data_IF_595291345609
#
_entry.id   IF_595291345609
#
_cell.length_a   1.000
_cell.length_b   1.000
_cell.length_c   1.000
_cell.angle_alpha   90.00
_cell.angle_beta   90.00
_cell.angle_gamma   90.00
#
_symmetry.space_group_name_H-M   'P 1'
#
loop_
_entity.id
_entity.type
_entity.pdbx_description
1 polymer ?
#
# COMPACT_ATOMS: atom_id res chain seq x y z
N UNK A 1 16.30 -14.92 54.10
CA UNK A 1 17.63 -15.29 54.13
C UNK A 1 18.00 -15.85 52.61
N UNK A 2 17.70 -17.34 53.08
CA UNK A 2 18.17 -18.00 51.77
C UNK A 2 17.15 -17.81 50.70
N UNK A 3 15.72 -17.96 50.89
CA UNK A 3 15.03 -17.43 49.55
C UNK A 3 15.17 -15.91 48.76
N UNK A 4 15.55 -15.29 49.66
CA UNK A 4 16.33 -13.59 49.20
C UNK A 4 17.39 -14.23 48.28
N UNK A 5 18.31 -14.87 49.18
CA UNK A 5 19.56 -15.20 47.92
C UNK A 5 19.26 -16.35 46.70
N UNK A 6 18.02 -16.95 46.80
CA UNK A 6 18.04 -17.70 45.53
C UNK A 6 16.91 -17.12 44.39
N UNK A 7 16.42 -15.68 44.85
CA UNK A 7 15.74 -14.46 44.38
C UNK A 7 17.20 -14.26 43.27
N UNK A 8 18.44 -14.09 43.92
CA UNK A 8 19.77 -13.29 43.27
C UNK A 8 20.13 -13.99 42.66
N UNK A 9 20.02 -15.34 42.81
CA UNK A 9 20.73 -16.21 41.80
C UNK A 9 19.87 -16.34 40.39
N UNK A 10 18.64 -15.99 39.95
CA UNK A 10 17.61 -15.58 39.40
C UNK A 10 17.94 -14.33 38.56
N UNK A 11 18.72 -13.65 38.71
CA UNK A 11 19.30 -12.91 38.34
C UNK A 11 21.11 -12.32 37.43
N UNK A 12 21.27 -13.72 36.93
CA UNK A 12 21.75 -14.01 36.21
C UNK A 12 21.17 -14.30 34.70
N UNK A 13 21.44 -13.28 33.64
CA UNK A 13 20.73 -12.69 32.38
C UNK A 13 19.85 -11.90 32.60
N UNK A 14 20.02 -10.64 32.40
CA UNK A 14 18.84 -9.71 31.51
C UNK A 14 20.09 -9.00 30.90
N UNK A 15 20.40 -9.08 29.73
CA UNK A 15 21.36 -8.84 28.59
C UNK A 15 20.26 -7.41 27.91
N UNK A 16 19.52 -8.02 28.16
CA UNK A 16 18.27 -7.53 27.15
C UNK A 16 17.42 -6.07 27.31
N UNK A 17 17.69 -5.51 28.58
CA UNK A 17 17.56 -4.11 29.33
C UNK A 17 17.82 -3.05 29.13
N UNK A 18 18.99 -2.90 28.61
CA UNK A 18 19.78 -1.89 28.13
C UNK A 18 19.79 -0.92 27.32
N UNK A 19 18.64 0.30 27.72
CA UNK A 19 18.39 1.23 26.56
C UNK A 19 19.36 2.51 26.48
N UNK A 20 19.93 2.52 25.13
CA UNK A 20 20.68 3.96 25.05
C UNK A 20 19.73 5.04 24.38
N UNK A 21 20.51 6.09 24.64
CA UNK A 21 19.74 7.65 23.95
C UNK A 21 20.50 8.24 23.88
N UNK A 22 20.95 8.34 22.23
CA UNK A 22 21.82 9.40 21.75
C UNK A 22 21.01 11.18 22.32
N UNK A 23 21.70 11.59 22.81
CA UNK A 23 21.42 13.38 22.60
C UNK A 23 22.97 14.20 22.17
N UNK A 24 22.78 15.01 21.56
CA UNK A 24 23.59 16.20 21.23
C UNK A 24 24.13 17.34 22.94
N UNK A 25 24.60 17.56 23.12
CA UNK A 25 25.19 18.40 23.51
C UNK A 25 26.31 19.60 23.52
N UNK A 26 26.20 20.69 23.37
CA UNK A 26 27.37 21.29 23.32
C UNK A 26 28.35 21.08 22.30
N UNK A 27 27.63 20.80 20.75
CA UNK A 27 28.46 20.08 19.67
C UNK A 27 28.90 18.85 19.72
N UNK A 28 29.05 18.21 20.77
CA UNK A 28 29.41 16.37 21.50
C UNK A 28 28.36 16.03 21.55
N UNK A 29 28.44 14.79 20.81
CA UNK A 29 27.84 13.23 20.89
C UNK A 29 27.45 12.73 22.40
N UNK A 30 26.66 12.35 22.76
CA UNK A 30 26.17 11.71 24.36
C UNK A 30 25.53 10.81 24.69
N UNK A 31 25.90 9.78 24.45
CA UNK A 31 25.36 8.26 24.67
C UNK A 31 24.96 8.19 26.16
N UNK A 32 23.51 8.44 26.79
CA UNK A 32 23.23 8.36 27.36
C UNK A 32 22.48 6.43 27.82
N UNK A 33 23.29 5.78 28.92
CA UNK A 33 23.01 4.24 28.83
C UNK A 33 22.08 4.08 30.08
N UNK A 34 21.03 3.39 29.94
CA UNK A 34 20.19 3.56 30.81
C UNK A 34 20.55 2.16 31.89
N UNK A 35 21.37 1.71 32.59
CA UNK A 35 21.41 0.32 33.17
C UNK A 35 20.08 0.28 34.33
N UNK A 36 19.47 -0.33 34.62
CA UNK A 36 18.67 -0.39 35.76
C UNK A 36 19.11 -1.07 36.91
N UNK A 37 20.38 -1.33 37.31
CA UNK A 37 21.27 -1.92 37.94
C UNK A 37 22.30 -0.99 38.88
N UNK A 38 22.40 0.07 37.99
CA UNK A 38 23.42 1.28 38.82
C UNK A 38 22.95 2.91 38.04
N UNK A 39 23.38 3.82 39.42
CA UNK A 39 22.75 5.13 38.49
C UNK A 39 22.55 5.67 37.23
N UNK A 40 22.32 6.27 36.85
CA UNK A 40 21.85 6.69 35.42
C UNK A 40 22.85 6.89 34.78
N UNK A 41 24.13 7.01 34.65
CA UNK A 41 25.41 7.37 33.97
C UNK A 41 25.70 7.50 32.45
N UNK A 42 25.84 8.73 31.98
CA UNK A 42 26.16 9.37 30.93
C UNK A 42 27.24 9.55 30.36
N UNK A 43 27.83 8.71 28.96
CA UNK A 43 28.83 8.90 28.56
C UNK A 43 29.20 9.64 27.61
N UNK A 44 30.10 10.26 27.26
CA UNK A 44 30.89 11.51 26.09
C UNK A 44 31.57 10.47 25.42
N UNK A 45 31.22 10.85 24.37
CA UNK A 45 31.60 9.89 23.53
C UNK A 45 32.96 10.37 22.65
N UNK A 46 34.42 11.37 23.10
CA UNK A 46 35.23 11.73 22.75
C UNK A 46 36.39 10.43 23.27
N UNK A 47 36.33 9.86 24.39
CA UNK A 47 37.01 9.05 24.33
C UNK A 47 36.26 7.22 24.50
N UNK A 48 35.82 6.51 23.38
CA UNK A 48 35.50 5.01 23.84
C UNK A 48 36.39 4.68 24.36
N UNK A 49 37.60 4.70 24.74
CA UNK A 49 38.76 4.18 25.56
C UNK A 49 38.26 4.15 27.21
N UNK A 50 37.15 4.22 27.66
CA UNK A 50 36.29 3.97 28.53
C UNK A 50 35.75 2.75 28.70
N UNK A 51 35.17 2.45 27.74
CA UNK A 51 34.20 1.78 27.66
C UNK A 51 34.43 0.46 27.16
N UNK A 52 35.67 -0.44 27.04
CA UNK A 52 36.06 -1.31 26.93
C UNK A 52 36.20 -2.55 28.74
N UNK A 53 36.16 -1.34 29.79
CA UNK A 53 36.12 -1.43 31.04
C UNK A 53 34.63 -2.04 31.06
N UNK A 54 33.47 -2.25 30.43
CA UNK A 54 32.03 -2.61 30.57
C UNK A 54 32.01 -3.84 29.38
N UNK A 55 32.06 -5.29 29.70
CA UNK A 55 31.61 -6.31 28.74
C UNK A 55 30.38 -5.62 28.10
N UNK A 56 30.27 -5.75 26.58
CA UNK A 56 28.88 -5.30 25.94
C UNK A 56 28.86 -3.91 25.65
N UNK A 57 29.11 -3.15 26.64
CA UNK A 57 28.89 -1.43 26.32
C UNK A 57 29.13 -1.07 25.45
N UNK A 58 30.18 -0.60 24.44
CA UNK A 58 31.02 -0.56 23.23
C UNK A 58 29.87 -0.84 21.80
N UNK A 59 29.11 -2.19 22.09
CA UNK A 59 28.25 -2.82 20.98
C UNK A 59 26.88 -2.53 21.59
N UNK A 60 26.55 -2.09 22.46
CA UNK A 60 25.50 -1.64 22.24
C UNK A 60 25.10 -0.23 22.49
N UNK A 61 26.21 0.80 22.43
CA UNK A 61 26.12 2.32 22.29
C UNK A 61 26.33 2.51 20.90
N UNK A 62 27.05 1.59 19.93
CA UNK A 62 27.41 1.30 18.40
C UNK A 62 25.78 1.49 17.58
N UNK A 63 24.97 0.33 18.42
CA UNK A 63 23.78 -0.15 18.20
C UNK A 63 23.13 1.03 18.21
N UNK A 64 22.78 1.31 19.20
CA UNK A 64 21.98 2.59 19.55
C UNK A 64 22.48 4.39 18.73
N UNK A 65 23.36 3.88 18.15
CA UNK A 65 24.18 5.51 17.48
C UNK A 65 23.30 4.97 16.03
N UNK A 66 23.51 3.96 15.69
CA UNK A 66 22.53 3.37 14.23
C UNK A 66 21.29 3.09 14.21
N UNK A 67 20.53 2.95 15.48
CA UNK A 67 19.30 3.00 15.43
C UNK A 67 19.01 4.70 15.52
N UNK A 68 19.48 5.45 16.09
CA UNK A 68 19.17 6.95 16.21
C UNK A 68 19.78 7.82 14.54
N UNK A 69 20.66 7.40 13.94
CA UNK A 69 20.95 7.81 12.85
C UNK A 69 19.99 7.16 11.28
N UNK A 70 19.13 5.52 11.66
CA UNK A 70 18.46 5.52 10.77
C UNK A 70 16.92 5.76 10.71
N UNK A 71 16.95 5.61 11.92
CA UNK A 71 15.12 6.51 12.12
C UNK A 71 14.76 6.93 10.77
N UNK A 72 13.37 6.69 10.07
CA UNK A 72 12.43 7.27 9.79
C UNK A 72 12.55 8.93 9.67
N UNK A 73 12.24 9.23 11.01
CA UNK A 73 12.16 10.40 11.72
C UNK A 73 12.81 11.12 11.51
N UNK A 74 14.29 10.63 11.61
CA UNK A 74 15.47 11.53 11.44
C UNK A 74 15.77 11.65 10.82
N UNK A 75 15.56 10.66 9.63
CA UNK A 75 16.40 11.02 7.92
C UNK A 75 15.06 12.05 7.43
N UNK A 76 14.01 12.18 7.21
CA UNK A 76 13.21 13.11 7.05
C UNK A 76 13.75 14.72 7.33
N UNK A 77 14.13 15.28 8.39
CA UNK A 77 14.98 16.18 8.63
C UNK A 77 16.07 16.59 9.08
N UNK A 78 16.77 15.92 8.47
CA UNK A 78 18.23 16.32 8.21
C UNK A 78 18.52 16.82 7.21
N UNK A 79 19.31 17.55 6.52
CA UNK A 79 20.30 18.09 5.32
C UNK A 79 21.33 16.64 5.19
N UNK A 80 21.38 16.31 4.30
CA UNK A 80 21.68 15.25 3.45
C UNK A 80 23.16 15.48 3.87
N UNK A 81 23.93 16.51 3.94
CA UNK A 81 25.39 16.35 4.06
C UNK A 81 25.65 16.48 5.71
N UNK A 82 24.34 16.01 6.65
CA UNK A 82 24.64 15.77 7.92
C UNK A 82 24.51 14.31 8.33
N UNK A 83 24.11 14.08 7.34
CA UNK A 83 23.78 12.22 7.31
C UNK A 83 25.19 11.73 6.83
N UNK A 84 25.93 12.27 5.83
CA UNK A 84 27.22 11.70 5.78
C UNK A 84 28.36 12.16 6.43
N UNK A 85 28.00 13.41 7.41
CA UNK A 85 28.67 13.27 8.60
C UNK A 85 28.54 12.35 9.38
N UNK A 86 27.56 11.92 9.83
CA UNK A 86 27.15 11.05 11.42
C UNK A 86 27.60 9.71 10.34
N UNK A 87 27.17 9.12 9.36
CA UNK A 87 28.07 7.64 8.78
C UNK A 87 29.34 7.68 9.14
N UNK A 88 30.05 8.71 8.39
CA UNK A 88 31.99 8.87 8.70
C UNK A 88 32.31 8.81 10.02
N UNK A 89 31.21 9.54 10.91
CA UNK A 89 31.50 9.43 12.51
C UNK A 89 31.18 7.89 12.93
N UNK A 90 30.23 7.41 12.22
CA UNK A 90 29.69 6.04 12.90
C UNK A 90 30.90 5.06 12.20
N UNK A 91 31.53 5.19 11.42
CA UNK A 91 32.92 4.11 10.84
C UNK A 91 34.08 4.51 11.42
N UNK A 92 34.47 6.17 12.06
CA UNK A 92 35.57 5.95 12.73
C UNK A 92 35.25 5.31 14.12
N UNK A 93 34.24 5.37 14.89
CA UNK A 93 33.74 5.00 16.06
C UNK A 93 34.05 3.06 16.46
N UNK A 94 34.21 2.55 14.76
CA UNK A 94 34.05 1.24 14.42
C UNK A 94 35.14 0.84 14.32
N UNK A 95 36.22 1.54 13.90
CA UNK A 95 37.73 1.57 13.46
C UNK A 95 38.06 1.26 14.97
N UNK A 96 38.18 2.51 15.75
CA UNK A 96 38.67 3.04 17.24
C UNK A 96 37.51 1.49 17.61
N UNK A 97 37.07 0.97 17.58
CA UNK A 97 36.56 -0.42 18.37
C UNK A 97 37.29 -1.46 18.01
N UNK A 98 38.05 -1.56 17.28
CA UNK A 98 38.47 -3.00 16.78
C UNK A 98 37.54 -3.78 16.42
N UNK A 99 36.68 -2.88 15.79
CA UNK A 99 34.80 -4.08 14.93
C UNK A 99 35.85 -3.49 13.78
N UNK A 100 36.80 -2.97 13.51
CA UNK A 100 36.94 -2.98 11.83
C UNK A 100 38.67 -2.66 11.48
N UNK A 101 39.49 -3.66 11.26
CA UNK A 101 40.93 -3.79 10.80
C UNK A 101 41.35 -2.73 9.96
N UNK A 102 40.74 -1.88 9.35
CA UNK A 102 40.81 -0.98 7.83
C UNK A 102 41.39 0.18 8.55
N UNK A 103 41.63 1.03 7.36
CA UNK A 103 42.23 2.54 8.15
C UNK A 103 41.14 3.81 7.44
N UNK A 104 40.99 4.86 8.13
CA UNK A 104 40.26 5.99 7.55
C UNK A 104 39.93 6.02 5.80
N UNK A 105 41.32 6.14 5.35
CA UNK A 105 41.94 6.34 3.81
C UNK A 105 41.03 4.62 2.87
N UNK A 106 40.72 3.56 3.82
CA UNK A 106 40.35 2.26 3.13
C UNK A 106 39.41 2.31 3.17
N UNK A 107 38.46 2.73 4.10
CA UNK A 107 37.11 2.59 4.73
C UNK A 107 36.21 3.24 3.00
N UNK A 108 36.15 2.18 2.15
CA UNK A 108 34.71 2.21 1.04
C UNK A 108 33.68 2.25 1.41
N UNK A 109 32.10 2.57 0.79
CA UNK A 109 30.91 2.99 0.96
C UNK A 109 30.58 1.20 0.99
N UNK A 110 31.45 0.25 0.18
CA UNK A 110 30.73 -1.05 0.58
C UNK A 110 30.98 -2.12 1.89
N UNK A 111 31.55 -1.32 2.60
CA UNK A 111 31.47 -1.80 4.07
C UNK A 111 30.78 -0.92 5.07
N UNK A 112 29.65 -0.19 4.17
CA UNK A 112 28.42 0.49 4.85
C UNK A 112 27.28 -1.02 4.58
N UNK A 113 27.57 -1.62 3.98
CA UNK A 113 26.49 -2.71 3.06
C UNK A 113 27.09 -3.89 4.35
N UNK A 114 28.40 -4.31 4.84
CA UNK A 114 28.75 -5.50 5.65
C UNK A 114 28.28 -5.50 7.03
N UNK A 115 28.58 -3.42 7.45
CA UNK A 115 28.12 -3.39 8.75
C UNK A 115 26.40 -3.12 8.84
N UNK A 116 25.91 -2.54 7.65
CA UNK A 116 24.19 -3.02 7.47
C UNK A 116 23.63 -3.97 7.85
N UNK A 117 24.90 -5.08 7.20
CA UNK A 117 23.88 -6.53 6.99
C UNK A 117 24.41 -7.13 8.58
N UNK A 118 25.35 -6.79 9.33
CA UNK A 118 25.93 -6.96 10.57
C UNK A 118 24.38 -6.66 11.71
N UNK A 119 24.02 -5.38 11.52
CA UNK A 119 23.35 -5.04 12.65
C UNK A 119 22.08 -5.66 11.93
N UNK A 120 21.30 -5.60 10.87
CA UNK A 120 20.05 -6.29 10.33
C UNK A 120 19.99 -7.39 10.84
N UNK A 121 21.33 -8.67 10.55
CA UNK A 121 21.53 -9.95 11.04
C UNK A 121 21.16 -10.13 12.52
N UNK A 122 21.23 -8.86 13.77
CA UNK A 122 21.75 -8.87 15.06
C UNK A 122 20.07 -8.34 15.41
N UNK A 123 19.80 -7.19 14.33
CA UNK A 123 18.55 -6.63 15.18
C UNK A 123 17.26 -7.34 14.40
N UNK A 124 17.32 -8.26 13.61
CA UNK A 124 16.41 -9.19 12.13
C UNK A 124 15.15 -7.73 11.60
N UNK A 125 16.05 -7.10 11.43
CA UNK A 125 15.61 -6.06 10.33
C UNK A 125 15.76 -6.68 8.98
N UNK A 126 14.58 -6.27 8.03
CA UNK A 126 15.10 -6.57 6.59
C UNK A 126 15.92 -5.38 5.99
N UNK A 127 17.24 -6.11 5.41
CA UNK A 127 18.24 -5.58 5.18
C UNK A 127 18.12 -4.23 3.73
N UNK A 128 16.92 -4.67 3.15
CA UNK A 128 16.37 -4.09 1.93
C UNK A 128 15.64 -2.58 2.46
N UNK A 129 15.05 -2.48 4.08
CA UNK A 129 14.69 -1.08 4.89
C UNK A 129 15.96 -0.12 5.05
N UNK A 130 17.31 -0.43 5.40
CA UNK A 130 18.24 0.52 5.21
C UNK A 130 19.19 0.34 4.34
N UNK A 131 18.77 0.11 3.19
CA UNK A 131 19.49 -0.44 1.81
C UNK A 131 18.87 0.97 0.79
N UNK A 132 17.54 1.40 1.24
CA UNK A 132 16.72 2.70 0.31
C UNK A 132 17.50 3.78 0.99
N UNK A 133 17.54 4.40 2.15
CA UNK A 133 18.19 5.77 2.39
C UNK A 133 19.75 5.85 1.99
N UNK A 134 20.47 4.84 1.80
CA UNK A 134 21.88 4.69 1.07
C UNK A 134 21.87 4.95 -0.06
N UNK A 135 20.87 4.28 -1.11
CA UNK A 135 20.64 4.49 -2.27
C UNK A 135 20.49 5.76 -2.75
N UNK A 136 19.24 6.63 -2.02
CA UNK A 136 18.80 8.16 -2.42
C UNK A 136 20.25 9.27 -2.15
N UNK A 137 21.04 8.34 -0.95
CA UNK A 137 22.44 9.36 -0.98
C UNK A 137 23.39 9.24 -2.05
N UNK A 138 23.62 8.17 -2.18
CA UNK A 138 24.29 7.83 -3.44
C UNK A 138 23.85 8.82 -4.73
N UNK A 139 22.30 8.52 -5.14
CA UNK A 139 22.02 8.89 -6.60
C UNK A 139 22.17 10.47 -6.29
N UNK A 140 21.85 11.23 -4.92
CA UNK A 140 22.51 12.54 -4.80
C UNK A 140 23.81 13.04 -5.45
N UNK A 141 24.61 12.35 -4.06
CA UNK A 141 26.28 12.61 -4.99
C UNK A 141 26.48 12.96 -6.03
N UNK A 142 25.82 11.63 -7.05
CA UNK A 142 26.18 11.78 -8.49
C UNK A 142 25.03 13.12 -9.00
N UNK A 143 24.07 13.68 -8.54
CA UNK A 143 23.47 14.62 -9.36
C UNK A 143 24.06 15.84 -9.18
N UNK A 144 24.18 15.86 -7.43
CA UNK A 144 25.14 17.38 -7.13
C UNK A 144 25.94 17.38 -7.76
N UNK A 145 26.49 18.84 -8.65
CA UNK A 145 28.07 19.05 -8.99
C UNK A 145 28.75 20.11 -7.43
N UNK A 146 27.76 19.77 -6.55
CA UNK A 146 28.97 20.67 -5.58
C UNK A 146 30.00 19.44 -4.51
N UNK A 147 29.02 18.12 -5.00
CA UNK A 147 29.72 16.99 -4.08
C UNK A 147 30.38 16.18 -5.13
N UNK A 148 30.91 16.89 -6.41
CA UNK A 148 32.19 16.06 -6.98
C UNK A 148 33.22 15.70 -6.71
N UNK A 149 33.87 16.12 -5.78
CA UNK A 149 34.70 15.39 -5.06
C UNK A 149 34.59 14.32 -4.33
N UNK A 150 33.25 14.07 -3.98
CA UNK A 150 32.87 12.57 -3.45
C UNK A 150 32.39 11.55 -4.21
N UNK A 151 32.44 11.84 -5.76
CA UNK A 151 31.86 10.67 -6.58
C UNK A 151 33.05 10.29 -6.89
N UNK A 152 33.24 8.83 -6.57
CA UNK A 152 34.17 7.31 -7.00
C UNK A 152 33.51 6.39 -8.37
N UNK A 153 34.01 5.87 -8.69
CA UNK A 153 33.25 4.90 -9.97
C UNK A 153 32.66 3.94 -9.13
N UNK A 154 33.66 3.33 -7.86
CA UNK A 154 33.07 2.81 -7.24
C UNK A 154 31.58 2.80 -6.03
N UNK A 155 31.53 4.33 -6.28
CA UNK A 155 30.36 4.70 -5.22
C UNK A 155 28.96 4.04 -5.99
N UNK A 156 28.22 3.15 -5.65
CA UNK A 156 26.68 2.16 -6.04
C UNK A 156 26.89 1.31 -4.98
N UNK A 157 25.23 1.57 -4.67
CA UNK A 157 24.65 0.74 -4.00
C UNK A 157 24.00 -0.53 -4.85
N UNK A 158 24.59 -2.20 -4.87
CA UNK A 158 23.86 -2.95 -5.73
C UNK A 158 22.24 -2.74 -5.35
N UNK A 159 21.45 -2.85 -6.19
CA UNK A 159 19.76 -2.74 -6.33
C UNK A 159 19.30 -3.86 -5.64
N UNK A 160 20.37 -5.17 -5.44
CA UNK A 160 20.05 -6.42 -5.06
C UNK A 160 21.64 -6.69 -4.11
N UNK A 161 21.99 -6.39 -3.35
CA UNK A 161 23.32 -6.91 -2.43
C UNK A 161 23.17 -7.61 -2.65
N UNK A 162 22.63 -8.95 -2.02
CA UNK A 162 21.84 -10.40 -1.73
C UNK A 162 20.84 -11.76 -2.52
N UNK A 163 21.79 -11.79 -4.13
CA UNK A 163 21.29 -12.12 -5.44
C UNK A 163 21.10 -13.71 -4.68
N UNK A 164 19.35 -13.92 -4.48
CA UNK A 164 19.49 -15.54 -4.21
C UNK A 164 18.70 -16.09 -2.68
N UNK A 165 19.57 -14.43 -1.88
CA UNK A 165 18.77 -14.31 -0.20
C UNK A 165 17.43 -14.27 0.00
N UNK A 166 17.21 -13.63 -1.25
CA UNK A 166 15.86 -12.57 -1.56
C UNK A 166 14.73 -13.77 -1.77
N UNK A 167 14.34 -14.47 -0.50
CA UNK A 167 12.84 -15.05 -0.28
C UNK A 167 11.54 -14.54 -0.52
N UNK A 168 11.94 -13.47 -1.79
CA UNK A 168 10.45 -12.98 -2.27
C UNK A 168 9.90 -14.60 -2.73
N UNK A 169 8.79 -14.51 -1.53
CA UNK A 169 7.67 -15.39 -2.15
C UNK A 169 7.51 -15.65 -3.53
N UNK A 170 7.80 -16.44 -3.75
CA UNK A 170 7.10 -16.80 -5.29
C UNK A 170 5.62 -16.18 -5.25
N UNK A 171 5.67 -14.93 -6.35
CA UNK A 171 4.57 -14.75 -6.44
C UNK A 171 3.29 -15.87 -6.88
N UNK A 172 2.36 -16.36 -5.92
CA UNK A 172 1.86 -17.30 -5.96
C UNK A 172 1.14 -17.12 -7.49
N UNK A 173 1.42 -18.12 -8.43
CA UNK A 173 0.60 -18.87 -9.39
C UNK A 173 -0.49 -19.57 -9.05
N UNK A 174 -1.64 -19.25 -8.98
CA UNK A 174 -2.94 -19.54 -9.11
C UNK A 174 -3.45 -21.13 -9.69
N UNK A 175 -4.05 -22.03 -8.94
CA UNK A 175 -4.36 -22.88 -10.24
C UNK A 175 -5.02 -22.46 -10.81
N UNK A 176 -5.14 -23.06 -12.10
CA UNK A 176 -6.22 -22.82 -13.22
C UNK A 176 -7.69 -22.88 -12.85
N UNK A 177 -8.19 -23.89 -12.47
CA UNK A 177 -9.15 -24.12 -12.36
C UNK A 177 -10.02 -22.91 -11.04
N UNK A 178 -8.90 -22.51 -10.44
CA UNK A 178 -9.60 -21.30 -9.33
C UNK A 178 -9.59 -20.09 -9.76
N UNK A 179 -8.52 -19.74 -10.93
CA UNK A 179 -8.17 -18.76 -11.49
C UNK A 179 -9.89 -18.03 -12.23
N UNK A 180 -10.29 -19.66 -12.78
CA UNK A 180 -11.39 -19.68 -13.39
C UNK A 180 -12.89 -18.94 -12.73
N UNK A 181 -12.66 -19.51 -11.74
CA UNK A 181 -13.62 -19.86 -10.52
C UNK A 181 -13.52 -18.28 -10.01
N UNK A 182 -12.91 -17.67 -9.76
CA UNK A 182 -12.84 -16.06 -9.34
C UNK A 182 -13.03 -15.39 -10.66
N UNK A 183 -12.81 -15.49 -12.07
CA UNK A 183 -14.01 -14.81 -12.81
C UNK A 183 -14.90 -15.43 -13.31
N UNK A 184 -15.45 -16.43 -13.05
CA UNK A 184 -16.64 -16.75 -13.10
C UNK A 184 -17.62 -16.07 -12.02
N UNK A 185 -17.19 -15.95 -10.70
CA UNK A 185 -17.67 -15.47 -9.76
C UNK A 185 -17.52 -13.75 -9.67
N UNK A 186 -16.58 -13.34 -9.98
CA UNK A 186 -16.80 -11.89 -10.51
C UNK A 186 -17.09 -11.34 -11.53
N UNK A 187 -17.83 -12.28 -12.41
CA UNK A 187 -18.76 -12.17 -13.72
C UNK A 187 -20.10 -11.80 -13.13
N UNK A 188 -20.74 -13.29 -12.42
CA UNK A 188 -22.08 -13.12 -12.24
C UNK A 188 -22.07 -12.03 -11.06
N UNK A 189 -21.32 -11.65 -10.29
CA UNK A 189 -21.71 -10.40 -8.91
C UNK A 189 -21.81 -9.42 -9.36
N UNK A 190 -20.77 -9.40 -10.95
CA UNK A 190 -20.94 -7.56 -11.63
C UNK A 190 -22.64 -7.89 -12.48
N UNK A 191 -23.03 -8.92 -12.86
CA UNK A 191 -24.33 -9.39 -13.89
C UNK A 191 -25.23 -8.56 -12.47
N UNK A 192 -25.16 -9.37 -11.91
CA UNK A 192 -26.12 -9.15 -10.29
C UNK A 192 -26.46 -7.57 -10.04
N UNK A 193 -25.32 -7.01 -9.76
CA UNK A 193 -24.92 -5.96 -9.50
C UNK A 193 -25.35 -5.23 -10.61
N UNK A 194 -25.12 -5.21 -11.35
CA UNK A 194 -25.69 -3.95 -13.16
C UNK A 194 -27.17 -4.40 -12.80
N UNK A 195 -27.79 -5.39 -12.58
CA UNK A 195 -29.46 -5.62 -13.13
C UNK A 195 -30.01 -4.98 -11.89
N UNK A 196 -29.53 -5.35 -10.67
CA UNK A 196 -29.74 -4.73 -8.73
C UNK A 196 -29.84 -2.98 -9.36
N UNK A 197 -28.90 -2.57 -9.66
CA UNK A 197 -28.48 -0.94 -9.84
C UNK A 197 -29.76 -0.80 -10.69
N UNK A 198 -29.44 -1.12 -11.87
CA UNK A 198 -30.48 -0.54 -13.20
C UNK A 198 -32.16 -0.99 -12.85
N UNK A 199 -32.19 -1.76 -11.94
CA UNK A 199 -33.91 -1.80 -11.43
C UNK A 199 -33.64 -0.75 -10.31
N UNK A 200 -33.15 -0.36 -9.42
CA UNK A 200 -33.75 0.56 -8.33
C UNK A 200 -33.38 1.73 -9.45
N UNK A 201 -32.44 2.14 -10.05
CA UNK A 201 -32.77 3.45 -11.02
C UNK A 201 -34.14 3.54 -11.63
N UNK A 202 -34.60 2.39 -11.90
CA UNK A 202 -35.72 2.66 -13.23
C UNK A 202 -36.81 2.99 -12.14
N UNK A 203 -36.79 2.44 -10.87
CA UNK A 203 -38.06 2.64 -9.91
C UNK A 203 -37.83 4.02 -9.44
N UNK A 204 -36.86 4.41 -8.85
CA UNK A 204 -36.09 6.01 -8.21
C UNK A 204 -36.82 7.13 -9.63
N UNK A 205 -37.26 6.56 -10.78
CA UNK A 205 -37.28 7.67 -11.62
C UNK A 205 -38.80 7.72 -12.24
N UNK A 206 -39.49 6.99 -11.77
CA UNK A 206 -40.70 6.89 -11.74
C UNK A 206 -41.31 7.42 -10.71
N UNK A 207 -42.11 8.81 -10.80
CA UNK A 207 -42.44 9.31 -9.73
C UNK A 207 -44.22 8.87 -9.51
N UNK A 208 -44.23 9.18 -8.55
CA UNK A 208 -45.50 8.58 -7.52
C UNK A 208 -45.90 7.62 -7.66
N UNK A 209 -45.12 6.10 -7.71
CA UNK A 209 -46.01 5.21 -7.05
C UNK A 209 -45.08 4.08 -6.18
N UNK A 210 -45.71 4.08 -5.16
CA UNK A 210 -45.68 2.97 -3.68
C UNK A 210 -44.77 3.29 -3.28
N UNK A 211 -43.86 4.44 -2.89
CA UNK A 211 -43.05 4.70 -1.72
C UNK A 211 -43.78 5.43 -1.13
N UNK A 212 -43.48 5.65 -0.02
CA UNK A 212 -43.66 6.35 1.64
C UNK A 212 -43.85 7.30 1.30
N UNK A 213 -44.45 8.83 1.58
CA UNK A 213 -43.69 9.97 2.16
C UNK A 213 -43.38 10.06 3.52
N UNK A 214 -44.62 8.91 4.63
CA UNK A 214 -44.38 9.62 5.89
C UNK A 214 -43.10 8.51 5.83
N UNK A 215 -41.96 8.90 6.71
CA UNK A 215 -41.05 8.27 7.91
C UNK A 215 -41.49 6.88 8.00
N UNK A 216 -42.51 7.14 9.35
CA UNK A 216 -43.01 6.10 9.71
C UNK A 216 -43.58 4.94 9.31
N UNK A 217 -43.58 5.01 7.63
CA UNK A 217 -44.34 3.80 6.81
C UNK A 217 -43.31 3.22 6.08
N UNK A 218 -42.20 3.54 6.31
CA UNK A 218 -41.36 2.89 5.31
C UNK A 218 -40.55 1.24 5.81
N UNK A 219 -40.50 0.54 5.40
CA UNK A 219 -40.45 -0.73 6.11
C UNK A 219 -39.11 -1.54 5.20
N UNK A 220 -38.62 -0.86 3.84
CA UNK A 220 -37.73 -1.66 3.09
C UNK A 220 -36.60 -0.74 2.98
N UNK A 221 -35.09 -1.43 2.93
CA UNK A 221 -33.76 -0.99 2.51
C UNK A 221 -34.08 0.06 1.44
N UNK A 222 -34.76 -0.31 0.80
CA UNK A 222 -35.40 0.09 -0.74
C UNK A 222 -36.07 1.70 -0.63
N UNK A 223 -36.97 1.11 0.31
CA UNK A 223 -38.18 2.72 0.73
C UNK A 223 -37.22 3.95 1.19
N UNK A 224 -36.15 3.31 2.27
CA UNK A 224 -35.14 4.13 2.90
C UNK A 224 -34.47 4.61 1.79
N UNK A 225 -33.60 4.29 0.83
CA UNK A 225 -32.91 4.48 -0.12
C UNK A 225 -33.97 5.63 -1.05
N UNK A 226 -34.58 5.54 -1.55
CA UNK A 226 -35.72 6.26 -2.22
C UNK A 226 -35.81 7.46 -1.70
N UNK A 227 -36.27 7.01 -0.34
CA UNK A 227 -36.74 8.68 0.18
C UNK A 227 -35.77 9.52 0.57
N UNK A 228 -34.18 9.28 1.18
CA UNK A 228 -33.16 9.80 1.28
C UNK A 228 -33.03 9.96 0.28
N UNK A 229 -32.59 9.55 -1.09
CA UNK A 229 -31.89 10.21 -1.96
C UNK A 229 -32.92 11.14 -2.88
N UNK A 230 -34.29 11.27 -2.87
CA UNK A 230 -34.90 12.19 -3.48
C UNK A 230 -35.11 13.43 -2.06
N UNK A 231 -34.51 13.55 -0.90
CA UNK A 231 -34.51 14.32 -0.20
C UNK A 231 -33.01 15.55 -0.18
N UNK A 232 -32.21 13.99 -0.37
CA UNK A 232 -30.75 14.46 -0.30
C UNK A 232 -30.17 14.80 -2.00
N UNK A 233 -30.47 14.39 -2.77
CA UNK A 233 -29.88 13.58 -3.81
C UNK A 233 -28.92 12.88 -3.63
N UNK A 234 -27.64 13.14 -4.70
CA UNK A 234 -26.53 12.27 -4.43
C UNK A 234 -25.60 12.45 -3.04
N UNK A 235 -25.78 13.63 -2.62
CA UNK A 235 -24.76 14.28 -1.49
C UNK A 235 -25.92 13.46 -0.27
N UNK A 236 -25.87 12.24 -0.04
CA UNK A 236 -26.48 11.76 1.73
C UNK A 236 -25.89 11.83 2.74
N UNK A 237 -26.58 11.93 3.58
CA UNK A 237 -26.41 12.11 5.04
C UNK A 237 -25.85 11.21 5.82
N UNK A 238 -25.00 12.10 7.09
CA UNK A 238 -24.09 11.35 7.79
C UNK A 238 -25.19 10.42 8.59
N UNK A 239 -24.98 9.35 9.43
CA UNK A 239 -26.52 8.69 10.24
C UNK A 239 -26.05 9.24 11.65
N UNK A 240 -25.40 10.28 11.77
CA UNK A 240 -25.87 11.08 13.31
C UNK A 240 -26.88 12.19 13.01
N UNK A 241 -26.76 12.39 11.89
CA UNK A 241 -27.60 14.16 10.71
C UNK A 241 -28.62 12.94 11.27
N UNK A 242 -29.39 11.57 10.26
CA UNK A 242 -30.21 10.96 9.79
C UNK A 242 -30.75 10.83 11.48
N UNK A 243 -30.15 10.66 12.80
CA UNK A 243 -30.69 10.29 13.84
C UNK A 243 -31.14 11.95 14.40
N UNK A 244 -30.64 12.70 14.11
CA UNK A 244 -31.34 14.22 14.84
C UNK A 244 -32.08 14.89 14.09
N UNK A 245 -32.67 14.59 13.06
CA UNK A 245 -33.58 15.54 12.03
C UNK A 245 -34.29 14.52 11.90
N UNK A 246 -34.28 12.98 11.37
CA UNK A 246 -35.42 12.32 11.01
C UNK A 246 -35.03 10.94 12.32
N UNK A 247 -35.54 10.99 13.53
CA UNK A 247 -35.30 9.90 13.87
C UNK A 247 -36.36 8.65 13.53
N UNK A 248 -37.42 8.92 12.73
CA UNK A 248 -38.04 8.03 12.24
C UNK A 248 -37.63 7.06 11.32
N UNK A 249 -36.77 7.85 10.36
CA UNK A 249 -36.13 7.10 9.13
C UNK A 249 -35.09 6.49 9.75
N UNK A 250 -34.74 6.93 10.77
CA UNK A 250 -33.33 6.44 11.22
C UNK A 250 -33.70 5.03 12.07
N UNK A 251 -34.60 4.64 12.73
CA UNK A 251 -35.69 3.57 13.28
C UNK A 251 -35.60 2.36 11.99
N UNK A 252 -36.39 3.14 11.09
CA UNK A 252 -36.76 2.45 9.66
C UNK A 252 -35.47 2.23 9.15
N UNK A 253 -34.10 2.48 9.15
CA UNK A 253 -32.53 2.15 8.52
C UNK A 253 -32.25 0.82 9.57
N UNK A 254 -32.37 1.38 11.10
CA UNK A 254 -31.72 0.34 11.43
C UNK A 254 -32.68 -1.29 11.59
N UNK A 255 -33.76 -1.12 11.28
CA UNK A 255 -34.45 -2.23 11.26
C UNK A 255 -34.05 -2.62 9.68
N UNK A 256 -33.77 -2.38 8.42
CA UNK A 256 -33.40 -2.95 7.77
C UNK A 256 -32.26 -3.15 7.22
N UNK A 257 -31.45 -3.46 8.39
CA UNK A 257 -30.01 -3.99 8.21
C UNK A 257 -29.08 -3.01 8.11
N UNK A 258 -29.29 -1.35 8.31
CA UNK A 258 -28.85 -0.51 8.68
C UNK A 258 -27.99 0.47 7.60
N UNK A 259 -27.64 1.45 8.16
CA UNK A 259 -27.33 2.48 6.50
C UNK A 259 -26.34 1.83 5.63
N UNK A 260 -25.47 0.94 5.73
CA UNK A 260 -24.89 -0.07 4.34
C UNK A 260 -25.55 -0.34 3.44
N UNK A 261 -27.03 -0.94 3.67
CA UNK A 261 -27.84 -1.40 2.48
C UNK A 261 -28.38 -0.69 2.31
N UNK A 262 -28.79 0.65 2.51
CA UNK A 262 -29.08 1.86 2.09
C UNK A 262 -28.57 2.42 1.00
N UNK A 263 -26.90 2.88 1.95
CA UNK A 263 -26.19 3.59 1.05
C UNK A 263 -25.91 2.56 -0.38
N UNK A 264 -26.01 1.79 -0.27
CA UNK A 264 -25.36 0.32 -1.66
C UNK A 264 -26.09 0.63 -2.40
N UNK A 265 -27.38 0.87 -2.23
CA UNK A 265 -28.79 1.29 -3.35
C UNK A 265 -28.25 2.56 -4.45
N UNK A 266 -28.36 2.89 -3.67
CA UNK A 266 -28.21 4.36 -3.77
C UNK A 266 -26.44 4.82 -4.77
N UNK A 267 -24.88 4.45 -4.03
CA UNK A 267 -24.06 4.54 -4.40
C UNK A 267 -23.39 3.18 -4.21
N UNK A 268 -22.10 3.02 -5.27
CA UNK A 268 -20.95 1.98 -4.66
C UNK A 268 -20.62 2.04 -3.58
N UNK A 269 -20.23 1.22 -3.22
CA UNK A 269 -19.67 0.53 -1.85
C UNK A 269 -18.72 0.23 -2.29
N UNK A 270 -17.53 0.31 -1.20
CA UNK A 270 -16.11 -0.80 -1.60
C UNK A 270 -16.24 -2.50 -1.81
N UNK A 271 -17.11 -2.77 -1.08
CA UNK A 271 -17.28 -4.30 -1.34
C UNK A 271 -18.06 -4.40 -2.51
N UNK A 272 -19.00 -3.77 -2.93
CA UNK A 272 -19.65 -3.55 -4.29
C UNK A 272 -18.62 -3.57 -5.77
N UNK A 273 -17.97 -2.85 -5.11
CA UNK A 273 -16.58 -2.69 -6.27
C UNK A 273 -15.75 -3.55 -6.87
N UNK A 274 -15.83 -4.77 -5.52
CA UNK A 274 -14.52 -6.04 -5.53
C UNK A 274 -14.78 -6.84 -7.06
N UNK A 275 -16.10 -7.08 -7.14
CA UNK A 275 -16.70 -8.20 -8.27
C UNK A 275 -15.51 -7.34 -9.61
N UNK A 276 -16.24 -6.20 -9.63
CA UNK A 276 -15.69 -5.31 -10.90
C UNK A 276 -14.30 -5.02 -11.20
N UNK A 277 -13.67 -5.09 -9.69
CA UNK A 277 -12.18 -4.88 -9.97
C UNK A 277 -11.37 -6.22 -10.32
N UNK A 278 -12.25 -7.52 -9.69
CA UNK A 278 -11.61 -8.48 -9.96
C UNK A 278 -11.73 -9.24 -10.98
N UNK A 279 -12.75 -8.84 -12.18
CA UNK A 279 -12.96 -9.08 -13.27
C UNK A 279 -12.20 -8.14 -14.57
N UNK A 280 -12.12 -7.15 -14.42
CA UNK A 280 -11.17 -6.20 -14.63
C UNK A 280 -9.83 -6.47 -14.52
N UNK A 281 -9.34 -7.15 -13.15
CA UNK A 281 -7.86 -7.56 -12.67
C UNK A 281 -7.35 -9.07 -13.33
N UNK A 282 -8.96 -9.66 -13.63
CA UNK A 282 -8.15 -11.20 -14.86
C UNK A 282 -8.38 -10.32 -16.45
N UNK A 283 -8.65 -9.71 -16.46
CA UNK A 283 -9.11 -9.45 -17.69
C UNK A 283 -7.86 -8.52 -18.44
N UNK A 284 -7.55 -7.47 -17.71
CA UNK A 284 -6.47 -6.82 -17.94
C UNK A 284 -4.89 -6.76 -17.38
N UNK A 285 -5.38 -7.97 -15.99
CA UNK A 285 -3.76 -8.21 -15.66
C UNK A 285 -3.03 -7.03 -15.14
N UNK A 286 -3.70 -6.14 -14.96
CA UNK A 286 -3.42 -4.75 -14.03
C UNK A 286 -3.02 -5.02 -12.38
N UNK A 287 -1.75 -4.75 -12.25
CA UNK A 287 -1.44 -4.58 -10.73
C UNK A 287 -2.38 -3.84 -10.10
N UNK A 288 -2.14 -4.01 -8.54
CA UNK A 288 -3.51 -3.24 -7.65
C UNK A 288 -3.28 -2.03 -7.35
N UNK A 289 -1.77 -1.41 -7.61
CA UNK A 289 -2.09 0.35 -8.22
C UNK A 289 -2.56 0.81 -9.45
N UNK A 290 -2.21 0.04 -10.39
CA UNK A 290 -2.84 0.33 -11.63
C UNK A 290 -4.64 0.83 -11.33
N UNK A 291 -4.82 -0.21 -11.12
CA UNK A 291 -6.50 -0.48 -11.00
C UNK A 291 -6.76 0.04 -9.49
N UNK A 292 -6.88 0.45 -9.12
CA UNK A 292 -7.08 1.76 -7.68
C UNK A 292 -6.70 3.02 -8.16
N UNK A 293 -6.06 3.01 -9.62
CA UNK A 293 -5.62 4.71 -10.06
C UNK A 293 -6.22 4.69 -11.34
N UNK A 294 -6.98 3.32 -12.06
CA UNK A 294 -7.24 3.54 -13.54
C UNK A 294 -8.51 4.73 -13.52
N UNK A 295 -8.56 6.01 -14.86
CA UNK A 295 -8.60 7.15 -14.80
C UNK A 295 -10.44 6.78 -16.03
N UNK A 296 -11.46 7.56 -16.42
CA UNK A 296 -11.72 7.49 -17.41
C UNK A 296 -11.11 8.06 -18.57
N UNK A 297 -10.22 9.12 -18.08
CA UNK A 297 -9.07 9.46 -19.05
C UNK A 297 -8.30 8.60 -19.76
N UNK A 298 -8.42 7.34 -18.88
CA UNK A 298 -6.77 6.40 -19.36
C UNK A 298 -8.03 5.26 -20.63
N UNK A 299 -9.33 5.58 -20.56
CA UNK A 299 -9.99 4.73 -21.40
C UNK A 299 -10.55 5.36 -22.59
N UNK A 300 -10.08 5.01 -24.03
CA UNK A 300 -10.52 5.32 -25.31
C UNK A 300 -11.11 4.21 -26.03
N UNK A 301 -12.44 4.96 -27.06
CA UNK A 301 -12.47 3.81 -28.07
C UNK A 301 -12.03 4.08 -29.66
N UNK A 302 -11.00 3.28 -29.61
CA UNK A 302 -10.31 3.26 -31.12
C UNK A 302 -10.88 1.78 -31.60
N UNK A 303 -10.77 3.05 -33.15
CA UNK A 303 -10.56 1.85 -34.49
C UNK A 303 -8.89 1.12 -34.72
N UNK A 304 -9.36 0.14 -34.75
CA UNK A 304 -7.85 -1.10 -34.89
C UNK A 304 -8.68 -2.18 -36.06
N UNK A 305 -8.22 -1.42 -37.31
CA UNK A 305 -8.11 -2.18 -38.48
C UNK A 305 -9.28 -2.58 -38.41
N UNK A 306 -10.12 -1.67 -38.51
CA UNK A 306 -12.11 -1.73 -39.00
C UNK A 306 -12.63 -2.24 -37.85
N UNK A 307 -12.20 -2.72 -36.22
CA UNK A 307 -13.16 -3.00 -35.58
C UNK A 307 -12.68 -1.89 -34.38
N UNK A 308 -13.57 -1.81 -33.82
CA UNK A 308 -13.63 -0.19 -32.69
C UNK A 308 -13.74 -1.44 -31.36
N UNK A 309 -12.14 -1.05 -30.88
CA UNK A 309 -11.73 -1.54 -30.13
C UNK A 309 -12.08 -0.69 -28.48
N UNK A 310 -12.68 -1.31 -26.94
CA UNK A 310 -12.14 -0.70 -26.01
C UNK A 310 -10.15 -0.51 -25.87
N UNK A 311 -9.80 0.72 -25.65
CA UNK A 311 -8.55 0.51 -25.27
C UNK A 311 -8.45 1.01 -23.56
N UNK A 312 -7.51 0.57 -22.88
CA UNK A 312 -6.98 1.57 -21.62
C UNK A 312 -5.41 1.49 -21.53
N UNK A 313 -5.14 2.63 -21.24
CA UNK A 313 -3.61 3.25 -21.44
C UNK A 313 -3.09 4.00 -19.84
N UNK A 314 -3.40 3.19 -18.69
CA UNK A 314 -3.25 3.53 -17.42
C UNK A 314 -1.58 4.11 -17.22
N UNK A 315 -1.27 5.11 -16.80
CA UNK A 315 0.44 5.09 -16.42
C UNK A 315 0.30 4.54 -15.15
N UNK A 316 1.31 3.79 -15.14
CA UNK A 316 2.05 3.45 -13.96
C UNK A 316 3.29 4.57 -13.62
N UNK A 317 3.22 5.15 -13.01
CA UNK A 317 3.66 6.26 -12.61
C UNK A 317 5.23 6.03 -12.08
N UNK A 318 5.48 4.59 -10.93
CA UNK A 318 6.58 4.05 -10.30
C UNK A 318 7.65 4.02 -11.89
N UNK A 319 7.14 3.21 -12.71
CA UNK A 319 8.04 2.83 -14.33
C UNK A 319 7.96 3.81 -15.06
N UNK A 320 7.09 4.81 -14.89
CA UNK A 320 7.22 6.11 -15.90
C UNK A 320 6.31 5.54 -17.04
N UNK A 321 5.64 4.22 -17.31
CA UNK A 321 5.40 3.47 -18.46
C UNK A 321 3.80 3.15 -18.33
N UNK A 322 3.47 3.50 -19.48
CA UNK A 322 2.01 3.10 -20.22
C UNK A 322 1.41 1.32 -20.04
N UNK A 323 0.26 1.29 -19.47
CA UNK A 323 0.00 -0.23 -19.59
C UNK A 323 -1.16 -0.71 -20.66
N UNK A 324 -1.14 -0.65 -22.34
CA UNK A 324 -1.77 -0.62 -23.02
C UNK A 324 -3.10 -2.22 -22.88
N UNK A 325 -3.89 -1.76 -22.48
CA UNK A 325 -4.87 -3.33 -23.20
C UNK A 325 -5.84 -2.75 -24.14
N UNK A 326 -6.40 -3.64 -25.48
CA UNK A 326 -6.91 -3.59 -26.18
C UNK A 326 -8.09 -4.85 -25.98
N UNK A 327 -9.25 -4.26 -25.92
CA UNK A 327 -10.35 -5.37 -26.09
C UNK A 327 -11.55 -5.29 -27.22
N UNK A 328 -11.96 -5.96 -27.94
CA UNK A 328 -13.46 -6.35 -28.70
C UNK A 328 -14.36 -5.93 -27.78
N UNK A 329 -14.93 -5.21 -28.64
CA UNK A 329 -16.51 -4.58 -27.63
C UNK A 329 -17.45 -5.40 -28.16
N UNK A 330 -18.52 -6.01 -27.43
CA UNK A 330 -19.42 -6.77 -27.24
C UNK A 330 -20.51 -6.43 -26.39
N UNK A 331 -21.86 -6.75 -26.55
CA UNK A 331 -22.47 -7.02 -25.02
C UNK A 331 -22.34 -8.01 -24.25
N UNK A 332 -21.56 -8.54 -24.08
CA UNK A 332 -21.26 -9.70 -23.21
C UNK A 332 -21.03 -8.97 -21.41
N UNK A 333 -22.06 -9.48 -20.63
CA UNK A 333 -21.80 -8.98 -19.36
C UNK A 333 -20.69 -8.04 -18.59
N UNK A 334 -20.01 -9.41 -18.92
CA UNK A 334 -18.62 -9.27 -18.24
C UNK A 334 -17.64 -8.54 -19.20
N UNK A 335 -18.02 -7.64 -20.41
CA UNK A 335 -17.01 -7.67 -21.57
C UNK A 335 -16.53 -6.00 -20.59
N UNK A 336 -15.10 -5.56 -21.22
CA UNK A 336 -14.46 -4.44 -20.17
C UNK A 336 -15.50 -3.19 -20.81
N UNK A 337 -16.28 -3.02 -21.93
CA UNK A 337 -16.48 -1.88 -22.31
C UNK A 337 -17.67 -2.05 -21.87
N UNK A 338 -19.02 -2.89 -21.73
CA UNK A 338 -20.31 -2.75 -20.76
C UNK A 338 -19.82 -2.41 -19.57
N UNK A 339 -19.19 -2.99 -18.90
CA UNK A 339 -18.33 -2.94 -17.30
C UNK A 339 -18.00 -1.05 -16.98
N UNK A 340 -17.22 -0.57 -17.93
CA UNK A 340 -16.23 0.14 -17.61
C UNK A 340 -17.73 1.81 -18.17
N UNK A 341 -18.81 1.38 -19.03
CA UNK A 341 -19.61 2.39 -18.94
C UNK A 341 -20.81 2.18 -17.91
N UNK A 342 -20.69 1.33 -17.51
CA UNK A 342 -22.27 0.71 -16.07
C UNK A 342 -21.01 1.75 -14.98
N UNK A 343 -19.89 1.32 -14.48
CA UNK A 343 -18.70 1.94 -13.80
C UNK A 343 -19.19 3.51 -13.79
N UNK A 344 -18.84 4.20 -15.25
CA UNK A 344 -19.15 5.63 -15.28
C UNK A 344 -20.50 6.37 -14.96
N UNK A 345 -21.73 5.08 -15.02
CA UNK A 345 -22.87 5.60 -14.37
C UNK A 345 -22.89 5.70 -13.30
N UNK A 346 -22.64 4.20 -12.70
CA UNK A 346 -22.86 4.17 -11.67
C UNK A 346 -22.25 5.00 -10.64
N UNK A 347 -21.12 5.83 -10.63
CA UNK A 347 -20.05 6.25 -9.69
C UNK A 347 -20.46 7.97 -10.30
N UNK A 348 -20.99 8.25 -11.14
CA UNK A 348 -21.41 9.56 -11.59
C UNK A 348 -21.93 10.74 -10.77
N UNK A 349 -23.01 10.10 -9.58
CA UNK A 349 -23.17 10.90 -8.38
C UNK A 349 -22.32 11.02 -7.51
N UNK A 350 -20.97 10.22 -7.54
CA UNK A 350 -19.94 10.62 -6.48
C UNK A 350 -18.70 11.37 -6.91
N UNK A 351 -18.71 11.96 -8.26
CA UNK A 351 -17.86 12.83 -8.94
C UNK A 351 -17.63 13.86 -8.90
N UNK A 352 -18.56 14.33 -8.37
CA UNK A 352 -18.24 15.94 -7.81
C UNK A 352 -18.13 15.87 -6.31
N UNK A 353 -18.40 14.98 -5.52
CA UNK A 353 -18.28 14.75 -4.22
C UNK A 353 -17.21 14.50 -3.12
N UNK A 354 -16.05 13.84 -4.30
CA UNK A 354 -14.80 13.37 -4.04
C UNK A 354 -13.97 14.88 -4.36
N UNK A 355 -12.94 14.63 -3.83
CA UNK A 355 -11.74 15.65 -3.98
C UNK A 355 -11.06 15.90 -5.69
N UNK A 356 -11.15 16.80 -6.27
CA UNK A 356 -11.15 16.85 -7.74
C UNK A 356 -9.79 16.25 -7.99
N UNK A 357 -8.99 15.95 -7.33
CA UNK A 357 -7.74 14.88 -8.08
C UNK A 357 -8.45 13.46 -8.39
N UNK A 358 -9.38 12.99 -7.74
CA UNK A 358 -10.20 11.82 -8.02
C UNK A 358 -11.06 11.76 -8.54
N UNK A 359 -11.89 13.06 -9.71
CA UNK A 359 -12.90 13.04 -10.24
C UNK A 359 -12.73 12.10 -11.23
N UNK A 360 -11.82 12.15 -12.01
CA UNK A 360 -11.76 11.10 -13.24
C UNK A 360 -11.46 9.47 -12.88
N UNK A 361 -11.93 9.13 -11.37
CA UNK A 361 -11.30 7.72 -11.33
C UNK A 361 -12.74 6.98 -11.50
N UNK A 362 -12.15 5.80 -12.05
CA UNK A 362 -13.03 4.80 -12.37
C UNK A 362 -13.70 3.97 -10.99
N UNK A 363 -13.27 4.06 -9.97
CA UNK A 363 -13.62 3.50 -8.82
C UNK A 363 -13.63 4.38 -7.72
N UNK A 364 -14.82 5.09 -7.98
CA UNK A 364 -15.19 5.70 -7.06
C UNK A 364 -16.44 4.99 -5.75
N UNK A 365 -16.50 5.63 -4.41
CA UNK A 365 -17.11 4.91 -3.56
C UNK A 365 -17.68 5.55 -2.41
N UNK A 366 -18.72 5.24 -1.85
CA UNK A 366 -19.52 5.49 -0.67
C UNK A 366 -18.94 5.15 0.62
N UNK A 367 -17.57 5.91 1.58
CA UNK A 367 -17.03 5.31 2.53
C UNK A 367 -17.63 4.86 3.85
N UNK A 368 -18.53 4.13 3.93
CA UNK A 368 -18.95 4.38 5.47
C UNK A 368 -17.91 3.99 7.04
N UNK A 369 -16.78 4.17 6.48
CA UNK A 369 -15.95 4.48 7.57
C UNK A 369 -14.99 5.98 8.01
N UNK A 370 -15.57 6.52 7.63
CA UNK A 370 -15.52 8.06 7.44
C UNK A 370 -16.67 8.51 9.02
N UNK A 371 -16.14 8.29 10.11
CA UNK A 371 -16.41 8.75 11.58
C UNK A 371 -16.22 10.33 11.76
N UNK A 372 -15.16 10.82 11.11
CA UNK A 372 -14.55 11.67 11.90
C UNK A 372 -14.77 13.19 10.49
N UNK A 373 -15.44 13.16 9.73
CA UNK A 373 -15.80 14.00 8.75
C UNK A 373 -17.42 14.59 9.84
N UNK A 374 -17.50 15.72 9.26
CA UNK A 374 -18.49 16.80 9.85
C UNK A 374 -20.31 16.27 9.52
N UNK A 375 -20.71 16.39 9.97
CA UNK A 375 -22.08 15.97 10.13
C UNK A 375 -22.74 15.98 8.42
N UNK A 376 -22.08 17.20 7.63
CA UNK A 376 -22.71 17.48 6.53
C UNK A 376 -21.64 16.75 5.28
N UNK A 377 -20.50 17.02 5.51
CA UNK A 377 -19.68 16.09 4.54
C UNK A 377 -19.81 14.75 3.96
N UNK A 378 -19.62 15.30 2.68
CA UNK A 378 -19.79 13.67 1.97
C UNK A 378 -18.96 13.10 2.56
N UNK A 379 -19.33 11.66 2.42
CA UNK A 379 -18.40 10.15 2.03
C UNK A 379 -17.90 9.59 1.18
N UNK A 380 -18.23 10.45 0.31
CA UNK A 380 -17.72 10.09 -1.12
C UNK A 380 -16.17 10.05 -1.34
N UNK A 381 -15.33 8.66 -1.64
CA UNK A 381 -14.40 8.34 -1.71
C UNK A 381 -13.50 7.71 -2.75
N UNK A 382 -11.81 8.02 -3.15
CA UNK A 382 -11.75 7.35 -4.00
C UNK A 382 -10.73 6.08 -3.51
N UNK A 383 -9.79 5.56 -3.61
CA UNK A 383 -8.66 4.07 -3.66
C UNK A 383 -7.44 5.40 -3.58
N UNK A 384 -6.38 5.61 -2.60
CA UNK A 384 -5.45 6.26 -2.69
C UNK A 384 -4.25 5.05 -3.17
N UNK A 385 -3.42 5.83 -3.88
CA UNK A 385 -2.10 4.88 -4.52
C UNK A 385 -1.17 5.95 -4.61
N UNK A 386 0.27 5.13 -5.24
CA UNK A 386 1.26 6.15 -5.09
C UNK A 386 0.82 7.43 -5.59
N UNK A 387 0.41 7.58 -6.98
CA UNK A 387 0.27 9.18 -7.10
C UNK A 387 -0.45 10.09 -6.46
N UNK A 388 -0.89 9.51 -5.48
CA UNK A 388 -2.44 10.36 -4.54
C UNK A 388 -2.65 10.22 -3.10
N UNK A 389 -1.50 9.36 -2.65
CA UNK A 389 -1.34 9.37 -1.23
C UNK A 389 0.02 9.20 -0.77
N UNK A 390 0.30 8.72 0.51
CA UNK A 390 1.74 8.76 1.23
C UNK A 390 2.61 7.40 0.94
N UNK A 391 2.48 7.03 0.01
CA UNK A 391 3.20 5.99 -1.00
C UNK A 391 3.04 4.64 0.06
N UNK A 392 1.83 4.63 0.70
CA UNK A 392 1.43 3.24 1.26
C UNK A 392 0.17 3.04 0.35
N UNK A 393 0.09 1.04 0.75
CA UNK A 393 -0.95 0.76 -0.41
C UNK A 393 -2.24 1.00 0.41
N UNK A 394 -3.51 1.24 -0.31
CA UNK A 394 -4.39 1.44 0.39
C UNK A 394 -5.59 0.07 1.02
N UNK A 395 -5.37 0.31 2.47
CA UNK A 395 -5.58 -1.00 3.25
C UNK A 395 -7.13 -0.92 3.17
N UNK A 396 -8.14 -0.13 2.95
CA UNK A 396 -9.50 -0.59 2.50
C UNK A 396 -9.52 -1.50 1.27
N UNK A 397 -9.07 -1.21 0.42
CA UNK A 397 -8.70 -2.26 -1.07
C UNK A 397 -8.23 -3.79 -0.21
N UNK A 398 -7.32 -3.94 0.47
CA UNK A 398 -6.93 -5.25 0.58
C UNK A 398 -8.23 -5.90 1.70
N UNK A 399 -8.61 -4.92 2.31
CA UNK A 399 -9.55 -5.58 3.33
C UNK A 399 -10.78 -6.12 2.80
N UNK A 400 -11.46 -5.79 1.24
CA UNK A 400 -12.71 -5.79 0.68
C UNK A 400 -12.59 -7.01 -0.05
N UNK A 401 -10.93 -6.94 -1.03
CA UNK A 401 -11.00 -7.93 -1.53
C UNK A 401 -10.47 -9.31 -0.94
N UNK A 402 -10.09 -9.28 0.41
CA UNK A 402 -10.24 -10.87 1.44
C UNK A 402 -11.43 -11.01 1.66
N UNK A 403 -12.15 -10.04 2.27
CA UNK A 403 -13.57 -9.99 2.43
C UNK A 403 -14.14 -10.78 1.40
N UNK A 404 -14.42 -9.89 0.27
CA UNK A 404 -14.69 -10.79 -0.99
C UNK A 404 -14.53 -12.43 -1.36
N UNK A 405 -13.32 -12.33 -1.06
CA UNK A 405 -12.45 -13.89 -1.54
C UNK A 405 -13.27 -15.14 -0.26
N UNK A 406 -13.14 -14.79 0.94
CA UNK A 406 -14.24 -15.33 2.15
C UNK A 406 -15.21 -15.96 1.78
N UNK A 407 -16.05 -14.78 1.50
CA UNK A 407 -17.33 -14.69 1.08
C UNK A 407 -17.55 -15.88 -0.21
N UNK A 408 -16.55 -16.23 -1.03
CA UNK A 408 -16.95 -16.50 -2.09
C UNK A 408 -16.17 -18.21 -1.72
N UNK A 409 -15.47 -18.50 -0.45
CA UNK A 409 -14.86 -19.82 -0.34
C UNK A 409 -13.95 -19.76 -1.18
N UNK A 410 -13.38 -18.97 -1.54
CA UNK A 410 -11.92 -18.54 -2.53
C UNK A 410 -10.71 -18.65 -1.60
N UNK A 411 -10.45 -18.17 -0.26
CA UNK A 411 -9.52 -18.04 0.46
C UNK A 411 -8.72 -17.07 0.39
N UNK A 412 -7.60 -16.82 1.03
CA UNK A 412 -6.53 -15.62 1.42
C UNK A 412 -5.59 -15.48 0.12
N UNK A 413 -6.76 -15.51 -0.93
CA UNK A 413 -5.75 -15.04 -2.12
C UNK A 413 -5.24 -13.83 -2.46
N UNK A 414 -4.07 -13.08 -2.23
CA UNK A 414 -3.57 -12.00 -2.62
C UNK A 414 -3.92 -11.52 -4.20
N UNK A 415 -4.61 -10.08 -4.47
CA UNK A 415 -5.11 -9.85 -5.26
C UNK A 415 -3.81 -9.76 -6.99
N UNK A 416 -2.77 -9.71 -5.83
CA UNK A 416 -1.83 -9.75 -7.28
C UNK A 416 -1.14 -11.09 -7.72
N UNK A 417 -2.08 -12.06 -7.45
CA UNK A 417 -1.96 -13.24 -7.56
C UNK A 417 -2.82 -13.13 -9.65
N UNK A 418 -3.61 -12.56 -9.57
CA UNK A 418 -4.13 -12.58 -10.63
C UNK A 418 -3.51 -12.79 -11.69
N UNK A 419 -2.49 -11.13 -11.64
CA UNK A 419 -1.53 -10.94 -12.47
C UNK A 419 -0.62 -12.05 -13.18
N UNK A 420 -0.02 -12.64 -12.08
CA UNK A 420 0.90 -13.66 -12.38
C UNK A 420 0.60 -14.70 -12.96
N UNK A 421 -0.94 -15.22 -12.53
CA UNK A 421 -1.22 -16.31 -13.29
C UNK A 421 -1.59 -16.06 -14.49
N UNK A 422 -2.31 -15.28 -14.53
CA UNK A 422 -2.69 -14.73 -16.05
C UNK A 422 -1.82 -14.49 -16.95
N UNK A 423 -0.23 -14.13 -16.88
CA UNK A 423 0.49 -13.73 -17.46
C UNK A 423 1.00 -15.75 -17.41
N UNK A 424 1.15 -16.48 -16.52
CA UNK A 424 1.55 -17.60 -16.60
C UNK A 424 0.46 -18.52 -17.63
N UNK A 425 -1.01 -18.02 -17.82
CA UNK A 425 -1.86 -18.59 -18.88
C UNK A 425 -1.49 -18.48 -19.99
N UNK A 426 -1.21 -16.69 -20.24
CA UNK A 426 -0.81 -16.63 -21.59
C UNK A 426 0.43 -17.14 -22.01
N UNK A 427 1.79 -17.29 -20.94
CA UNK A 427 2.85 -17.80 -21.17
C UNK A 427 2.67 -19.26 -22.01
N UNK A 428 1.60 -19.66 -21.34
CA UNK A 428 1.19 -21.40 -21.91
C UNK A 428 0.50 -21.32 -23.43
N UNK A 429 -0.54 -20.63 -23.41
CA UNK A 429 -1.65 -20.09 -24.53
C UNK A 429 -0.42 -19.60 -25.95
N UNK A 430 0.61 -19.00 -25.97
CA UNK A 430 1.42 -18.35 -26.94
C UNK A 430 2.71 -18.99 -27.10
N UNK A 431 2.56 -20.46 -26.13
CA UNK A 431 3.98 -21.47 -26.88
C UNK A 431 5.20 -20.82 -26.26
N UNK A 432 4.93 -20.26 -24.94
CA UNK A 432 6.10 -19.76 -24.63
C UNK A 432 6.76 -17.98 -25.32
N UNK A 433 5.81 -17.76 -26.38
CA UNK A 433 6.51 -16.39 -27.40
C UNK A 433 6.72 -15.62 -26.09
N UNK A 434 7.66 -15.11 -25.96
CA UNK A 434 8.87 -14.08 -24.38
C UNK A 434 8.40 -12.64 -25.13
N UNK A 435 7.78 -12.13 -26.65
CA UNK A 435 7.77 -11.24 -27.30
C UNK A 435 6.32 -10.33 -26.59
N UNK A 436 5.20 -11.79 -27.04
CA UNK A 436 4.06 -11.75 -26.27
C UNK A 436 3.91 -11.59 -25.35
N UNK A 437 4.14 -12.47 -24.72
CA UNK A 437 3.76 -12.33 -23.08
C UNK A 437 4.87 -11.16 -22.33
N UNK A 438 6.15 -10.13 -22.90
CA UNK A 438 6.14 -8.51 -22.36
C UNK A 438 5.13 -8.10 -23.15
N UNK A 439 4.92 -7.90 -24.43
CA UNK A 439 3.76 -6.76 -24.54
C UNK A 439 2.45 -6.78 -23.58
N UNK A 440 2.30 -8.42 -23.58
CA UNK A 440 0.87 -8.38 -22.49
C UNK A 440 1.05 -7.90 -20.71
N UNK A 441 2.62 -8.65 -20.22
CA UNK A 441 3.10 -8.00 -19.34
C UNK A 441 3.26 -6.57 -19.58
N UNK A 442 3.28 -5.84 -20.25
CA UNK A 442 4.05 -4.40 -20.27
C UNK A 442 5.86 -4.30 -19.63
N UNK A 443 6.37 -4.81 -19.93
CA UNK A 443 8.14 -4.87 -19.45
C UNK A 443 8.83 -4.38 -20.53
N UNK A 444 9.42 -4.04 -19.68
CA UNK A 444 10.92 -3.57 -20.83
C UNK A 444 12.04 -4.21 -21.04
N UNK A 445 12.21 -5.88 -20.59
CA UNK A 445 13.13 -6.72 -20.40
C UNK A 445 12.81 -7.71 -19.96
N UNK A 446 13.06 -8.63 -20.57
CA UNK A 446 12.75 -10.16 -21.12
C UNK A 446 13.76 -10.83 -19.43
N UNK A 447 14.55 -9.85 -18.79
CA UNK A 447 15.28 -10.37 -17.63
C UNK A 447 14.40 -10.40 -16.49
N UNK A 448 13.28 -10.09 -16.43
CA UNK A 448 11.62 -10.85 -15.47
C UNK A 448 11.29 -11.83 -15.57
N UNK A 449 11.32 -12.29 -16.79
CA UNK A 449 10.80 -13.60 -17.03
C UNK A 449 12.10 -14.52 -16.94
N UNK A 450 13.19 -14.62 -17.58
CA UNK A 450 14.14 -15.47 -17.30
C UNK A 450 15.10 -16.36 -16.35
N UNK A 451 14.85 -15.56 -14.87
CA UNK A 451 15.12 -15.57 -13.85
C UNK A 451 13.96 -16.84 -12.56
N UNK A 452 12.73 -17.14 -13.40
CA UNK A 452 11.58 -17.85 -12.96
C UNK A 452 11.65 -19.58 -12.95
N UNK A 453 12.16 -20.16 -14.16
CA UNK A 453 12.21 -21.74 -14.33
C UNK A 453 13.63 -22.18 -13.51
#
# INVERSE_FOLDING_TARGET
MRALFEQLDKLVDFPDVRRGKVKERDGTTVVGIFDPTQLKEEFETDAFTSWDRIPGLKALAIASYIRAGTKPSISSHMTRLTMAALYRQLAGIMLDAGLDDRTPSTLTYFDCEDIISFVAAKEHQRPGQLLMPLREMVAEIYRDPELNRLRNPHLFVRKDPFPGQDGRRTREILPEPLFGEIYARAADDCARIMRDVRSFRARLAKPGRGFPTDERNIVTAEECAVWVHRRFGDRLPQMKLIRRLHPALFTAVMRVGGWKEVVALVHPTVRQLMPFMGLLGCQTLFNKAVMTELGFKDIEHRDVAGTLRLVMTPLKERAGRLQLRSFQIDDSPDNPDVIVRFLREYTSGLAELVDPRFHDRVFLFWSLANRALADDAPAAAAFFGPATGSGSEDSRFSYAWKAWCEDHGLGDIPFSALRVTGLNLAHRAFGGDVRAIEALASHSGVDVFVNRH
#
